data_IF_570146103296
#
_entry.id   IF_570146103296
#
_cell.length_a   1.000
_cell.length_b   1.000
_cell.length_c   1.000
_cell.angle_alpha   90.00
_cell.angle_beta   90.00
_cell.angle_gamma   90.00
#
_symmetry.space_group_name_H-M   'P 1'
#
loop_
_entity.id
_entity.type
_entity.pdbx_description
1 polymer ?
#
# COMPACT_ATOMS: atom_id res chain seq x y z
N UNK A 1 8.61 1.46 13.66
CA UNK A 1 7.69 2.51 13.55
C UNK A 1 5.97 1.57 13.78
N UNK A 2 5.04 2.04 13.67
CA UNK A 2 3.91 1.15 13.36
C UNK A 2 3.02 1.45 12.61
N UNK A 3 2.54 0.92 11.84
CA UNK A 3 1.78 1.12 10.64
C UNK A 3 0.57 0.35 10.34
N UNK A 4 -0.84 1.45 10.11
CA UNK A 4 -2.04 0.85 9.81
C UNK A 4 -2.23 0.62 8.00
N UNK A 5 -2.77 -0.64 8.07
CA UNK A 5 -2.98 -1.20 6.50
C UNK A 5 -4.14 -1.23 6.29
N UNK A 6 -4.94 -1.13 5.27
CA UNK A 6 -6.00 -1.53 4.96
C UNK A 6 -6.15 -2.29 3.29
N UNK A 7 -7.16 -2.80 2.87
CA UNK A 7 -6.94 -3.86 1.52
C UNK A 7 -5.58 -4.51 1.72
N UNK A 8 -5.02 -5.24 2.65
CA UNK A 8 -4.30 -6.02 3.23
C UNK A 8 -4.67 -8.06 2.83
N UNK A 9 -6.00 -7.77 1.57
CA UNK A 9 -6.07 -8.98 0.93
C UNK A 9 -6.52 -8.53 -0.46
N UNK A 10 -6.11 -7.26 -1.00
CA UNK A 10 -6.03 -7.40 -2.16
C UNK A 10 -4.59 -7.33 -2.76
N UNK A 11 -4.33 -7.73 -4.18
CA UNK A 11 -2.76 -8.19 -4.62
C UNK A 11 -1.67 -7.24 -4.16
N UNK A 12 -1.85 -5.98 -4.43
CA UNK A 12 -1.00 -4.71 -3.92
C UNK A 12 -0.45 -4.85 -2.13
N UNK A 13 -1.97 -4.78 -1.24
CA UNK A 13 -1.96 -4.73 -0.07
C UNK A 13 -1.39 -5.78 0.86
N UNK A 14 -1.50 -7.08 0.12
CA UNK A 14 -0.80 -8.27 0.47
C UNK A 14 0.54 -8.23 0.49
N UNK A 15 1.20 -7.77 -0.94
CA UNK A 15 2.27 -7.68 -0.83
C UNK A 15 3.10 -6.33 0.05
N UNK A 16 2.25 -5.65 0.07
CA UNK A 16 3.11 -4.54 1.10
C UNK A 16 3.01 -5.22 2.77
N UNK A 17 2.03 -5.87 2.82
CA UNK A 17 1.78 -6.53 4.48
C UNK A 17 3.22 -7.20 4.71
N UNK A 18 3.55 -8.11 3.39
CA UNK A 18 4.23 -9.28 3.83
C UNK A 18 5.33 -8.22 3.99
N UNK A 19 6.02 -7.45 3.11
CA UNK A 19 7.20 -5.93 3.31
C UNK A 19 7.20 -5.33 4.41
N UNK A 20 5.87 -5.38 5.09
CA UNK A 20 5.86 -4.58 6.34
C UNK A 20 6.31 -5.50 7.24
N UNK A 21 5.85 -6.84 7.50
CA UNK A 21 6.09 -7.49 8.77
C UNK A 21 7.61 -8.46 8.12
N UNK A 22 8.34 -8.52 7.02
CA UNK A 22 9.80 -8.75 7.23
C UNK A 22 10.89 -7.75 7.45
N UNK A 23 10.07 -6.79 7.89
CA UNK A 23 10.88 -5.24 8.12
C UNK A 23 11.21 -5.37 9.54
N UNK A 24 12.71 -5.19 9.86
CA UNK A 24 12.63 -5.03 11.21
C UNK A 24 12.69 -3.29 11.62
N UNK A 25 12.72 -2.61 10.88
CA UNK A 25 12.09 -1.38 11.55
C UNK A 25 10.47 -0.98 12.04
N UNK A 26 9.87 -1.74 11.36
CA UNK A 26 8.40 -1.83 11.35
C UNK A 26 8.27 -2.82 12.96
N UNK A 27 7.89 -2.41 13.93
CA UNK A 27 7.88 -2.75 14.98
C UNK A 27 6.22 -3.57 15.46
N UNK A 28 5.18 -2.74 14.43
CA UNK A 28 3.71 -3.26 14.52
C UNK A 28 2.97 -2.87 13.19
N UNK A 29 2.21 -3.71 12.85
CA UNK A 29 1.00 -3.87 11.85
C UNK A 29 -0.09 -3.53 12.36
N UNK A 30 -1.11 -2.65 12.14
CA UNK A 30 -2.18 -2.94 12.36
C UNK A 30 -3.03 -3.48 10.88
N UNK A 31 -3.72 -4.29 11.08
CA UNK A 31 -4.92 -4.77 9.55
C UNK A 31 -6.02 -4.00 9.93
N UNK A 32 -6.55 -3.04 9.21
CA UNK A 32 -8.04 -2.87 9.63
C UNK A 32 -8.84 -3.16 8.37
N UNK A 33 -9.99 -4.28 8.75
CA UNK A 33 -10.09 -4.67 6.98
C UNK A 33 -12.29 -5.02 7.32
N UNK A 34 -12.36 -4.90 6.79
CA UNK A 34 -14.20 -6.07 6.26
C UNK A 34 -14.48 -6.96 7.77
N UNK A 35 -13.13 -7.82 7.41
CA UNK A 35 -13.15 -9.57 7.19
C UNK A 35 -11.57 -9.81 8.05
N UNK A 36 -11.08 -10.64 8.22
CA UNK A 36 -9.83 -11.00 9.39
C UNK A 36 -9.34 -11.81 8.03
N UNK A 37 -7.74 -11.90 7.40
CA UNK A 37 -7.30 -12.40 6.92
C UNK A 37 -7.54 -13.73 6.66
N UNK A 38 -7.88 -14.15 5.42
CA UNK A 38 -8.03 -15.03 4.57
C UNK A 38 -6.99 -16.62 5.17
N UNK A 39 -7.60 -17.92 5.63
CA UNK A 39 -6.75 -19.01 5.86
C UNK A 39 -5.55 -19.22 4.86
N UNK A 40 -5.75 -18.57 3.39
CA UNK A 40 -4.61 -19.49 2.18
C UNK A 40 -3.60 -18.21 2.44
N UNK A 41 -3.62 -16.89 3.22
CA UNK A 41 -2.73 -16.29 3.48
C UNK A 41 -1.01 -16.77 3.84
N UNK A 42 0.11 -17.11 3.34
CA UNK A 42 0.83 -17.18 4.12
C UNK A 42 1.43 -15.81 4.78
N UNK A 43 1.52 -15.87 5.62
CA UNK A 43 3.13 -14.31 6.03
C UNK A 43 4.23 -15.05 6.51
N UNK A 44 5.21 -13.76 5.89
CA UNK A 44 6.46 -14.08 6.57
C UNK A 44 7.07 -14.57 8.24
N UNK A 45 7.16 -15.62 8.61
CA UNK A 45 7.43 -15.71 9.87
C UNK A 45 6.42 -15.68 10.76
N UNK A 46 5.08 -15.91 10.15
CA UNK A 46 4.00 -16.04 10.63
C UNK A 46 3.42 -17.67 10.65
N UNK A 47 2.44 -17.79 11.70
CA UNK A 47 1.65 -18.88 11.39
C UNK A 47 0.85 -19.04 10.54
N UNK A 48 0.73 -20.04 9.88
CA UNK A 48 -0.20 -20.40 8.82
C UNK A 48 -1.19 -22.21 9.15
N UNK A 49 -2.61 -21.37 9.14
CA UNK A 49 -3.47 -22.62 9.46
C UNK A 49 -4.51 -23.03 8.35
N UNK A 50 -4.30 -23.78 7.90
CA UNK A 50 -5.57 -24.46 6.72
C UNK A 50 -6.86 -23.63 7.07
N UNK A 51 -7.50 -23.61 8.28
CA UNK A 51 -8.86 -22.61 9.07
C UNK A 51 -8.88 -21.62 9.84
N UNK A 52 -8.10 -21.26 10.35
CA UNK A 52 -7.90 -19.80 10.96
C UNK A 52 -7.01 -18.75 9.98
N UNK A 53 -7.31 -17.70 10.13
CA UNK A 53 -6.94 -16.38 9.54
C UNK A 53 -5.40 -16.56 10.17
N UNK A 54 -4.10 -16.28 9.48
CA UNK A 54 -2.95 -16.48 9.94
C UNK A 54 -2.48 -15.49 11.36
N UNK A 55 -1.85 -15.73 11.75
CA UNK A 55 -1.41 -14.90 13.04
C UNK A 55 0.14 -14.36 12.75
N UNK A 56 0.45 -13.31 13.17
CA UNK A 56 1.88 -13.12 13.23
C UNK A 56 2.44 -12.06 15.00
N UNK A 57 3.60 -12.01 15.02
CA UNK A 57 3.87 -11.25 16.52
C UNK A 57 3.58 -9.98 16.20
N UNK A 58 4.07 -9.43 15.20
CA UNK A 58 3.95 -8.19 14.53
C UNK A 58 2.85 -7.78 14.12
N UNK A 59 1.51 -8.47 14.25
CA UNK A 59 0.38 -8.29 12.77
C UNK A 59 -1.00 -8.24 14.72
N UNK A 60 -2.17 -7.01 14.05
CA UNK A 60 -2.94 -7.22 15.08
C UNK A 60 -4.16 -7.06 13.82
N UNK A 61 -5.22 -7.27 14.27
CA UNK A 61 -6.32 -7.51 13.32
C UNK A 61 -7.39 -6.37 13.72
N UNK A 62 -8.01 -5.20 13.21
CA UNK A 62 -9.21 -4.85 13.55
C UNK A 62 -10.22 -5.40 12.54
N UNK A 63 -11.40 -5.44 13.19
CA UNK A 63 -12.49 -6.16 12.22
C UNK A 63 -13.51 -4.76 12.49
N UNK A 64 -14.02 -4.19 10.67
CA UNK A 64 -14.59 -2.67 10.96
C UNK A 64 -15.67 -3.31 9.45
N UNK A 65 -16.31 -3.30 9.47
CA UNK A 65 -17.10 -3.44 8.19
C UNK A 65 -17.53 -2.35 7.56
N UNK A 66 -18.17 -1.05 8.13
CA UNK A 66 -18.64 -0.03 7.77
C UNK A 66 -16.98 1.56 7.33
N UNK A 67 -16.47 1.60 6.82
CA UNK A 67 -15.57 2.50 6.31
C UNK A 67 -15.93 3.66 6.33
N UNK A 68 -17.42 3.90 6.39
CA UNK A 68 -18.01 5.50 5.47
C UNK A 68 -18.41 6.28 7.61
N UNK A 69 -18.20 5.18 8.16
CA UNK A 69 -18.53 5.42 9.98
C UNK A 69 -16.90 4.92 10.78
N UNK A 70 -16.40 5.97 11.29
CA UNK A 70 -15.53 5.45 12.33
C UNK A 70 -15.70 6.23 13.81
N UNK A 71 -16.34 5.20 14.53
CA UNK A 71 -16.83 5.66 15.92
C UNK A 71 -15.65 5.82 16.55
N UNK A 72 -15.47 6.80 17.44
CA UNK A 72 -14.44 6.91 18.27
C UNK A 72 -14.02 6.01 18.88
N UNK A 73 -14.62 4.70 19.69
CA UNK A 73 -13.77 3.80 19.98
C UNK A 73 -12.73 2.80 18.79
N UNK A 74 -12.93 3.01 17.46
CA UNK A 74 -12.17 2.91 16.88
C UNK A 74 -11.16 3.53 16.45
N UNK A 75 -11.39 4.92 16.28
CA UNK A 75 -10.41 5.93 16.47
C UNK A 75 -9.06 6.35 16.86
N UNK A 76 -9.95 5.81 18.42
CA UNK A 76 -8.69 5.84 19.78
C UNK A 76 -7.56 4.78 19.53
N UNK A 77 -8.42 3.16 18.71
CA UNK A 77 -7.02 2.01 18.92
C UNK A 77 -6.41 1.97 17.44
N UNK A 78 -6.66 3.05 16.46
CA UNK A 78 -5.83 3.28 15.22
C UNK A 78 -4.99 4.52 15.69
N UNK A 79 -5.36 5.32 16.45
CA UNK A 79 -4.72 6.70 16.77
C UNK A 79 -2.87 5.90 17.29
N UNK A 80 -2.14 6.77 16.67
CA UNK A 80 -0.86 6.43 16.79
C UNK A 80 -0.03 5.35 15.53
N UNK A 81 -0.73 4.99 14.64
CA UNK A 81 -0.29 4.43 13.60
C UNK A 81 -0.40 4.03 12.03
N UNK A 82 0.97 4.64 11.39
CA UNK A 82 0.76 5.49 9.95
C UNK A 82 -0.11 4.39 9.20
N UNK A 83 -0.53 5.62 8.20
CA UNK A 83 -1.34 4.31 7.64
C UNK A 83 -0.73 3.94 6.15
N UNK A 84 -0.30 3.48 5.62
CA UNK A 84 0.22 2.44 4.53
C UNK A 84 -0.06 2.06 3.27
N UNK A 85 -2.05 2.09 3.24
CA UNK A 85 -2.78 2.16 1.73
C UNK A 85 -4.10 2.52 2.68
N UNK A 86 -4.57 3.75 2.05
CA UNK A 86 -5.39 4.79 1.91
C UNK A 86 -6.94 4.16 1.59
N UNK A 87 -8.15 3.82 2.10
CA UNK A 87 -9.32 3.88 1.25
C UNK A 87 -9.83 5.12 1.44
N UNK A 88 -10.20 5.89 0.34
CA UNK A 88 -11.09 7.32 0.15
C UNK A 88 -11.57 7.85 1.13
N UNK A 89 -12.30 7.11 2.21
CA UNK A 89 -13.26 7.18 3.42
C UNK A 89 -12.50 7.41 4.24
N UNK A 90 -10.86 7.52 4.61
CA UNK A 90 -9.95 7.77 5.81
C UNK A 90 -9.77 9.33 6.26
N UNK A 91 -10.53 9.94 4.92
CA UNK A 91 -10.55 11.34 4.71
C UNK A 91 -11.05 12.43 6.56
N UNK A 92 -12.36 11.83 6.61
CA UNK A 92 -12.87 12.51 8.03
C UNK A 92 -11.60 11.89 9.56
N UNK A 93 -11.28 10.84 9.39
CA UNK A 93 -10.15 10.29 10.58
C UNK A 93 -9.24 10.71 10.41
N UNK A 94 -8.91 11.12 9.35
CA UNK A 94 -7.35 11.96 9.32
C UNK A 94 -7.93 13.81 10.15
N UNK A 95 -8.90 14.03 9.64
CA UNK A 95 -9.60 15.50 10.17
C UNK A 95 -9.62 15.58 11.27
N UNK A 96 -9.66 14.84 12.40
CA UNK A 96 -10.59 15.10 13.50
C UNK A 96 -9.18 14.53 14.58
N UNK A 97 -8.24 13.83 13.78
CA UNK A 97 -7.45 12.99 14.89
C UNK A 97 -6.09 12.73 14.04
N UNK A 98 -5.43 12.89 13.16
CA UNK A 98 -4.18 13.29 12.76
C UNK A 98 -2.81 13.46 13.92
N UNK A 99 -2.60 12.71 14.78
CA UNK A 99 -1.53 12.85 15.85
C UNK A 99 0.31 12.93 15.20
N UNK A 100 0.01 13.43 13.89
CA UNK A 100 1.34 14.33 13.35
C UNK A 100 1.34 15.38 13.76
N UNK A 101 2.43 15.96 14.24
CA UNK A 101 3.06 17.20 14.28
C UNK A 101 3.92 17.87 13.02
N UNK A 102 4.28 19.16 12.78
CA UNK A 102 5.34 19.38 11.96
C UNK A 102 6.81 19.18 11.70
N UNK A 103 7.03 18.56 13.00
CA UNK A 103 8.55 17.97 13.27
C UNK A 103 7.62 16.41 12.64
N UNK A 104 7.03 15.84 13.19
CA UNK A 104 6.81 14.51 12.72
C UNK A 104 5.61 14.03 11.92
N UNK A 105 4.96 14.64 10.94
CA UNK A 105 3.80 14.61 10.22
C UNK A 105 3.07 12.66 10.09
N UNK A 106 1.70 13.00 10.38
CA UNK A 106 1.36 11.58 10.22
C UNK A 106 1.58 11.07 8.28
N UNK A 107 1.59 10.11 8.03
CA UNK A 107 2.46 9.55 6.93
C UNK A 107 1.36 8.62 6.05
N UNK A 108 0.67 9.24 4.95
CA UNK A 108 -0.22 8.27 4.34
C UNK A 108 0.35 8.00 3.39
N UNK A 109 0.61 6.74 3.25
CA UNK A 109 0.84 6.29 1.69
C UNK A 109 -0.42 5.52 0.87
N UNK A 110 -0.78 6.25 -0.13
CA UNK A 110 -2.03 5.67 -0.72
C UNK A 110 -1.64 5.22 -2.54
N UNK A 111 -1.94 3.77 -2.55
CA UNK A 111 -2.03 2.75 -3.79
C UNK A 111 -3.18 3.25 -4.76
N UNK A 112 -2.94 3.88 -5.40
CA UNK A 112 -3.71 4.60 -6.93
C UNK A 112 -3.39 3.40 -7.88
N UNK A 113 -3.05 4.20 -8.96
CA UNK A 113 -3.53 3.41 -10.24
C UNK A 113 -2.56 4.53 -11.50
N UNK A 114 -2.01 3.93 -12.30
CA UNK A 114 -1.62 4.37 -13.49
C UNK A 114 -2.25 4.82 -14.68
N UNK A 115 -2.66 5.80 -15.22
CA UNK A 115 -3.80 6.45 -15.60
C UNK A 115 -4.87 7.00 -14.56
N UNK A 116 -4.62 6.93 -13.31
CA UNK A 116 -5.45 7.98 -12.53
C UNK A 116 -5.94 9.32 -13.36
N UNK A 117 -6.64 9.69 -13.18
CA UNK A 117 -7.70 11.36 -13.98
C UNK A 117 -7.63 12.23 -12.56
N UNK A 118 -6.84 13.12 -12.66
CA UNK A 118 -6.91 14.28 -11.78
C UNK A 118 -7.52 15.38 -11.93
N UNK A 119 -7.83 15.30 -13.72
CA UNK A 119 -8.85 16.32 -14.22
C UNK A 119 -10.22 15.51 -14.16
N UNK A 120 -10.95 14.30 -13.73
CA UNK A 120 -11.55 13.92 -13.43
C UNK A 120 -13.00 13.65 -14.20
N UNK A 121 -12.09 13.74 -16.04
CA UNK A 121 -12.89 13.63 -17.02
C UNK A 121 -13.01 12.91 -17.88
N UNK A 122 -11.70 11.73 -17.68
CA UNK A 122 -12.05 10.43 -18.29
C UNK A 122 -13.40 9.32 -18.34
N UNK A 123 -13.24 8.66 -19.43
CA UNK A 123 -14.76 8.24 -19.80
C UNK A 123 -13.99 6.80 -18.89
N UNK A 124 -13.19 6.24 -18.50
CA UNK A 124 -12.92 5.14 -17.79
C UNK A 124 -13.17 5.58 -15.95
N UNK A 125 -14.58 4.96 -15.26
CA UNK A 125 -14.61 5.28 -13.93
C UNK A 125 -13.51 5.06 -13.28
N UNK A 126 -12.91 4.24 -13.08
CA UNK A 126 -11.87 3.81 -12.09
C UNK A 126 -10.54 5.10 -11.99
N UNK A 127 -10.63 5.68 -13.11
CA UNK A 127 -9.25 6.48 -13.31
C UNK A 127 -9.89 7.99 -13.01
N UNK A 128 -11.53 8.19 -12.86
CA UNK A 128 -11.52 9.55 -12.48
C UNK A 128 -11.97 9.16 -10.78
N UNK A 129 -12.44 8.34 -10.22
CA UNK A 129 -12.55 7.46 -8.77
C UNK A 129 -11.25 7.78 -8.31
N UNK A 130 -10.00 7.02 -8.50
CA UNK A 130 -8.46 7.22 -8.48
C UNK A 130 -8.29 8.44 -8.11
N UNK A 131 -8.37 9.21 -9.20
CA UNK A 131 -7.92 11.06 -9.71
C UNK A 131 -9.01 11.73 -8.13
N UNK A 132 -10.02 11.88 -8.09
CA UNK A 132 -10.44 12.25 -6.81
C UNK A 132 -9.82 11.69 -5.81
N UNK A 133 -9.47 10.32 -5.51
CA UNK A 133 -9.66 10.30 -4.34
C UNK A 133 -7.55 10.95 -3.95
N UNK A 134 -6.92 10.93 -5.01
CA UNK A 134 -5.75 11.36 -4.91
C UNK A 134 -5.77 13.37 -4.62
N UNK A 135 -6.89 13.98 -5.39
CA UNK A 135 -6.85 15.39 -5.10
C UNK A 135 -7.32 15.59 -3.48
N UNK A 136 -8.32 14.86 -3.35
CA UNK A 136 -8.96 14.78 -1.65
C UNK A 136 -7.39 14.41 -0.71
N UNK A 137 -6.80 13.86 -1.01
CA UNK A 137 -5.98 13.15 -0.70
C UNK A 137 -4.61 14.73 -0.12
N UNK A 138 -4.41 15.34 -1.52
CA UNK A 138 -3.40 16.35 -1.53
C UNK A 138 -4.08 17.76 -0.50
N UNK A 139 -5.41 17.77 -1.08
CA UNK A 139 -5.93 18.72 -0.40
C UNK A 139 -5.77 18.89 1.44
N UNK A 140 -6.16 17.39 1.27
CA UNK A 140 -6.13 17.20 3.43
C UNK A 140 -5.04 17.47 3.73
N UNK A 141 -3.51 17.29 2.69
CA UNK A 141 -2.19 16.82 3.24
C UNK A 141 -1.95 19.06 3.42
N UNK A 142 -2.05 19.39 2.14
CA UNK A 142 -2.28 20.83 1.97
C UNK A 142 -2.97 21.73 3.33
N UNK A 143 -3.95 21.48 3.68
CA UNK A 143 -4.81 21.92 4.53
C UNK A 143 -4.55 22.01 6.27
N UNK A 144 -3.72 20.66 6.52
CA UNK A 144 -3.22 20.04 7.78
C UNK A 144 -2.22 21.10 8.42
N UNK A 145 -1.16 21.66 7.73
CA UNK A 145 -0.56 22.96 7.64
C UNK A 145 1.44 21.95 8.04
N UNK A 146 1.19 20.58 7.34
CA UNK A 146 2.27 19.66 7.64
C UNK A 146 1.67 18.42 8.42
N UNK A 147 1.05 18.90 9.22
CA UNK A 147 0.96 17.79 10.26
C UNK A 147 0.72 16.26 9.22
N UNK A 148 0.40 16.25 8.33
CA UNK A 148 0.00 14.83 7.23
C UNK A 148 0.84 15.11 5.82
N UNK A 149 2.00 13.99 6.03
CA UNK A 149 2.63 13.95 4.78
C UNK A 149 1.78 12.81 3.68
N UNK A 150 1.74 12.99 2.19
CA UNK A 150 0.80 12.66 1.55
C UNK A 150 1.80 11.64 0.81
N UNK A 151 1.87 10.13 0.17
CA UNK A 151 2.62 9.90 -0.72
C UNK A 151 1.35 9.08 -1.76
N UNK A 152 1.56 8.86 -2.92
CA UNK A 152 0.60 8.32 -3.58
C UNK A 152 1.40 7.71 -4.80
N UNK A 153 1.00 6.36 -4.80
CA UNK A 153 1.89 5.62 -5.70
C UNK A 153 0.99 5.47 -7.15
N UNK A 154 1.08 5.45 -8.10
CA UNK A 154 0.57 5.21 -9.43
C UNK A 154 1.56 3.76 -10.10
N UNK A 155 0.95 2.64 -9.78
CA UNK A 155 1.66 1.15 -10.03
C UNK A 155 1.23 0.71 -11.46
N UNK A 156 2.16 0.69 -12.45
CA UNK A 156 1.55 0.08 -13.36
C UNK A 156 1.04 -1.57 -13.27
N UNK A 157 1.10 -2.37 -14.27
CA UNK A 157 0.48 -3.51 -13.99
C UNK A 157 1.09 -4.81 -12.98
N UNK A 158 0.63 -5.10 -12.19
CA UNK A 158 1.28 -6.49 -11.27
C UNK A 158 0.34 -7.49 -11.27
N UNK A 159 1.69 -8.33 -10.89
CA UNK A 159 0.93 -9.79 -10.81
C UNK A 159 1.05 -10.34 -9.47
N UNK A 160 0.11 -10.80 -9.24
CA UNK A 160 0.43 -12.08 -7.94
C UNK A 160 1.59 -12.14 -7.53
N UNK A 161 2.31 -12.59 -6.32
CA UNK A 161 3.18 -12.56 -6.20
C UNK A 161 3.72 -13.86 -6.43
N UNK A 162 4.67 -13.81 -7.17
CA UNK A 162 5.56 -15.46 -7.61
C UNK A 162 5.74 -16.38 -6.61
N UNK A 163 5.86 -15.95 -5.27
CA UNK A 163 6.41 -16.62 -4.30
C UNK A 163 5.89 -16.91 -3.47
N UNK A 164 4.14 -16.89 -3.75
CA UNK A 164 2.92 -17.32 -3.05
C UNK A 164 2.12 -17.71 -4.41
N UNK A 165 2.30 -18.89 -4.32
CA UNK A 165 1.24 -19.24 -5.64
C UNK A 165 -0.18 -19.80 -5.41
N UNK A 166 -0.21 -19.70 -3.88
CA UNK A 166 -1.56 -19.40 -3.86
C UNK A 166 -2.78 -18.52 -3.57
N UNK A 167 -1.83 -17.49 -3.81
CA UNK A 167 -2.41 -15.60 -3.90
C UNK A 167 -3.05 -15.57 -5.11
N UNK A 168 -2.76 -15.85 -6.28
CA UNK A 168 -3.14 -15.84 -7.77
C UNK A 168 -4.74 -16.12 -7.97
N UNK A 169 -4.82 -17.73 -7.74
CA UNK A 169 -6.61 -18.11 -7.94
C UNK A 169 -7.26 -17.73 -6.65
N UNK A 170 -6.90 -16.73 -5.48
CA UNK A 170 -7.75 -16.48 -4.45
C UNK A 170 -8.22 -14.60 -4.74
N UNK A 171 -6.99 -14.22 -5.47
CA UNK A 171 -6.93 -12.37 -5.97
C UNK A 171 -7.81 -12.34 -7.11
N UNK A 172 -7.11 -13.42 -8.22
CA UNK A 172 -7.98 -13.23 -9.95
C UNK A 172 -8.63 -14.13 -9.91
N UNK A 173 -9.48 -13.60 -10.81
CA UNK A 173 -10.88 -14.39 -11.36
C UNK A 173 -9.88 -15.91 -12.52
N UNK A 174 -10.80 -16.47 -12.89
CA UNK A 174 -10.14 -17.57 -13.89
C UNK A 174 -9.64 -17.08 -15.28
N UNK A 175 -10.33 -15.80 -15.78
CA UNK A 175 -10.46 -15.27 -16.80
C UNK A 175 -9.04 -14.55 -16.79
N UNK A 176 -8.57 -13.66 -15.77
CA UNK A 176 -7.30 -13.01 -15.87
C UNK A 176 -6.33 -13.48 -15.69
N UNK A 177 -6.24 -14.86 -14.72
CA UNK A 177 -5.47 -15.41 -14.62
C UNK A 177 -4.69 -16.04 -15.92
N UNK A 178 -5.61 -16.73 -16.84
CA UNK A 178 -5.66 -17.35 -18.24
C UNK A 178 -4.72 -16.33 -18.61
N UNK A 179 -5.15 -14.69 -19.36
CA UNK A 179 -4.51 -13.88 -19.38
C UNK A 179 -3.15 -13.34 -18.66
N UNK A 180 -3.19 -13.79 -17.77
CA UNK A 180 -1.95 -13.33 -17.01
C UNK A 180 -0.73 -14.51 -17.54
N UNK A 181 -1.22 -15.49 -17.25
CA UNK A 181 0.14 -16.75 -18.34
C UNK A 181 0.26 -16.57 -19.34
N UNK A 182 -0.75 -16.26 -20.18
CA UNK A 182 -1.23 -15.94 -21.44
C UNK A 182 0.00 -14.69 -21.99
N UNK A 183 -0.35 -13.44 -21.68
CA UNK A 183 0.52 -12.07 -22.12
C UNK A 183 1.76 -11.95 -20.79
N UNK A 184 1.37 -12.56 -19.61
CA UNK A 184 2.81 -11.76 -18.14
C UNK A 184 3.95 -12.31 -19.20
N UNK A 185 4.45 -13.17 -19.71
CA UNK A 185 5.97 -13.17 -19.97
C UNK A 185 5.88 -12.54 -20.99
N UNK A 186 5.22 -12.12 -22.70
CA UNK A 186 5.42 -10.98 -23.31
C UNK A 186 5.60 -9.69 -22.60
N UNK A 187 4.68 -8.78 -21.87
CA UNK A 187 4.36 -7.99 -21.28
C UNK A 187 5.48 -7.52 -20.40
N UNK A 188 6.18 -8.31 -19.87
CA UNK A 188 7.44 -8.41 -18.66
C UNK A 188 8.60 -8.45 -19.57
N UNK A 189 8.48 -8.76 -20.84
CA UNK A 189 9.91 -8.61 -21.41
C UNK A 189 9.99 -7.43 -22.46
N UNK A 190 8.70 -7.04 -23.27
CA UNK A 190 8.54 -5.85 -24.01
C UNK A 190 8.09 -4.90 -23.77
N UNK A 191 7.37 -4.55 -22.68
CA UNK A 191 6.89 -3.64 -21.43
C UNK A 191 7.09 -3.85 -20.18
N UNK A 192 8.42 -3.79 -19.51
CA UNK A 192 9.29 -4.16 -18.52
C UNK A 192 9.04 -2.43 -17.39
N UNK A 193 8.73 -1.24 -18.73
CA UNK A 193 8.56 -0.21 -18.28
C UNK A 193 6.83 -0.01 -17.47
N UNK A 194 6.28 -1.03 -17.81
CA UNK A 194 4.98 -0.45 -16.86
C UNK A 194 4.30 -1.70 -16.21
N UNK A 195 5.03 -2.71 -15.70
CA UNK A 195 5.08 -3.71 -15.26
C UNK A 195 5.96 -3.49 -13.75
N UNK A 196 5.52 -3.45 -12.85
CA UNK A 196 5.94 -3.61 -11.15
C UNK A 196 5.66 -5.10 -10.52
N UNK A 197 6.60 -5.55 -10.08
CA UNK A 197 6.04 -6.72 -8.95
C UNK A 197 5.79 -6.14 -7.37
N UNK A 198 5.10 -6.67 -6.47
CA UNK A 198 3.93 -6.45 -5.57
C UNK A 198 5.00 -6.17 -4.19
N UNK A 199 6.08 -7.31 -4.48
CA UNK A 199 7.34 -6.64 -3.47
C UNK A 199 7.75 -5.38 -3.50
N UNK A 200 8.37 -5.18 -5.32
CA UNK A 200 8.68 -3.79 -5.55
C UNK A 200 7.74 -2.68 -4.64
N UNK A 201 6.34 -2.78 -5.34
CA UNK A 201 5.57 -1.80 -4.23
C UNK A 201 5.58 -1.69 -2.88
N UNK A 202 5.43 -2.81 -2.27
CA UNK A 202 5.98 -3.18 -0.58
C UNK A 202 7.10 -2.03 -0.31
N UNK A 203 8.18 -2.43 -1.04
CA UNK A 203 9.41 -2.02 -0.48
C UNK A 203 9.27 -0.28 -0.71
N UNK A 204 8.33 0.54 -2.00
CA UNK A 204 8.71 1.93 -1.83
C UNK A 204 7.73 2.07 -0.70
N UNK A 205 6.45 1.39 -0.80
CA UNK A 205 5.66 1.83 0.21
C UNK A 205 6.08 1.81 1.86
N UNK A 206 7.06 1.18 1.81
CA UNK A 206 7.62 1.25 3.65
C UNK A 206 8.60 2.50 3.06
N UNK A 207 9.41 2.23 2.13
CA UNK A 207 10.24 3.71 2.03
C UNK A 207 9.52 5.24 2.19
N UNK A 208 8.26 5.34 1.57
CA UNK A 208 7.17 5.95 1.85
C UNK A 208 7.18 6.32 2.71
N UNK A 209 6.53 5.23 3.87
CA UNK A 209 5.85 5.60 5.28
C UNK A 209 7.06 5.37 5.63
N UNK A 210 8.16 5.73 5.97
CA UNK A 210 9.49 6.20 6.65
C UNK A 210 10.15 7.31 6.13
N UNK A 211 8.85 7.90 5.76
CA UNK A 211 9.15 9.73 5.24
C UNK A 211 10.56 9.75 3.93
N UNK A 212 10.88 8.82 3.80
CA UNK A 212 11.91 9.23 2.33
C UNK A 212 11.71 10.49 1.32
N UNK A 213 10.63 10.56 1.45
CA UNK A 213 10.27 12.11 0.59
C UNK A 213 9.71 13.49 1.21
N UNK A 214 9.21 13.09 2.58
CA UNK A 214 8.93 14.63 3.34
C UNK A 214 9.84 15.77 2.70
N UNK A 215 8.71 17.04 2.87
CA UNK A 215 9.71 18.35 2.20
C UNK A 215 10.22 18.06 0.92
N UNK A 216 10.39 17.57 0.01
CA UNK A 216 10.52 17.98 -1.15
C UNK A 216 9.60 17.51 -2.15
N UNK A 217 8.08 18.80 -1.95
CA UNK A 217 7.67 19.15 -2.53
C UNK A 217 7.04 17.93 -3.90
N UNK A 218 7.38 16.90 -3.72
CA UNK A 218 6.45 15.73 -4.82
C UNK A 218 5.82 14.70 -4.14
N UNK A 219 4.65 14.59 -4.07
CA UNK A 219 3.26 13.72 -3.94
C UNK A 219 3.25 12.18 -4.61
N UNK A 220 3.26 12.62 -6.22
CA UNK A 220 3.00 11.78 -6.97
C UNK A 220 3.85 11.24 -7.22
N UNK A 221 4.08 9.40 -7.48
CA UNK A 221 5.12 8.93 -8.15
C UNK A 221 4.69 7.67 -9.04
N UNK A 222 4.93 7.89 -10.21
CA UNK A 222 4.28 6.91 -11.69
C UNK A 222 5.58 6.22 -11.56
N UNK A 223 4.81 4.87 -12.24
CA UNK A 223 5.71 3.15 -12.27
C UNK A 223 6.67 3.51 -12.65
N UNK A 224 7.73 4.26 -13.74
CA UNK A 224 9.01 4.05 -14.04
C UNK A 224 9.84 4.38 -12.73
N UNK A 225 9.54 5.97 -11.98
CA UNK A 225 10.10 6.64 -11.01
C UNK A 225 9.99 5.57 -9.94
N UNK A 226 8.98 4.98 -9.52
CA UNK A 226 8.83 4.02 -8.67
C UNK A 226 10.08 2.78 -8.70
N UNK A 227 10.51 2.57 -9.85
CA UNK A 227 11.02 1.14 -10.42
C UNK A 227 12.55 2.09 -10.56
N UNK A 228 12.82 3.09 -10.81
CA UNK A 228 14.67 3.99 -11.08
C UNK A 228 14.78 4.09 -9.25
N UNK A 229 13.56 4.27 -8.19
CA UNK A 229 13.75 4.19 -7.10
C UNK A 229 14.58 3.10 -6.20
N UNK A 230 13.78 1.96 -6.84
CA UNK A 230 13.85 0.68 -6.52
C UNK A 230 15.33 0.07 -7.00
N UNK A 231 16.19 0.52 -7.82
CA UNK A 231 17.16 0.10 -8.49
C UNK A 231 18.19 0.65 -7.79
N UNK A 232 18.53 2.04 -8.04
CA UNK A 232 19.41 2.72 -7.20
C UNK A 232 19.16 1.93 -5.62
N UNK A 233 18.12 1.82 -5.50
CA UNK A 233 18.12 1.55 -3.60
C UNK A 233 19.02 0.20 -2.99
N UNK A 234 18.56 -0.80 -4.26
CA UNK A 234 19.27 -1.73 -4.71
C UNK A 234 20.93 -1.83 -4.63
N UNK A 235 21.13 -1.02 -6.09
CA UNK A 235 22.68 -0.74 -5.90
C UNK A 235 23.47 -0.27 -4.92
N UNK A 236 23.06 0.84 -3.88
CA UNK A 236 23.43 1.15 -2.86
C UNK A 236 23.39 0.24 -1.53
N UNK A 237 22.50 -0.32 -1.95
CA UNK A 237 22.86 -1.70 -0.61
C UNK A 237 24.00 -2.70 -0.90
N UNK A 238 24.15 -3.19 -1.85
CA UNK A 238 25.12 -4.01 -2.81
C UNK A 238 26.54 -3.13 -2.44
N UNK A 239 26.88 -1.82 -2.70
CA UNK A 239 27.98 -1.27 -2.63
C UNK A 239 28.32 -1.05 -1.35
N UNK A 240 27.19 -1.34 -0.07
CA UNK A 240 27.83 -1.48 1.38
C UNK A 240 27.81 -2.94 2.29
N UNK A 241 27.76 -4.10 1.14
CA UNK A 241 27.47 -5.26 1.43
C UNK A 241 28.77 -5.59 1.00
N UNK A 242 29.88 -4.85 -0.42
CA UNK A 242 31.03 -5.60 -0.42
C UNK A 242 31.97 -4.40 -0.30
N UNK A 243 32.24 -4.00 1.25
CA UNK A 243 32.35 -2.92 1.92
C UNK A 243 32.81 -3.18 3.16
#
# INVERSE_FOLDING_TARGET
MKVLLTGATGVAGLGILRVLLADNSVSHVTYLGRRPLPPWVILPNGTSTNNNSPTHPKLSTIEHKDFLNFPPALQEKIAGHEPASGHWAFQPALKEKGSGTAENPYRVVFVSGLGADSKETSRVLFERVKGRAENNLIRAAEESGGRIGATIMRPGYFFPSKDYPQDAPNQRGLALRVADKLFGAPLSLFYSGGVISVEQIGQFALAAARGKWEGKGKVIFENAEMKKFLQNLNESTRSREEL
#
